data_IF_885621983370
#
_entry.id   IF_885621983370
#
_cell.length_a   1.000
_cell.length_b   1.000
_cell.length_c   1.000
_cell.angle_alpha   90.00
_cell.angle_beta   90.00
_cell.angle_gamma   90.00
#
_symmetry.space_group_name_H-M   'P 1'
#
loop_
_entity.id
_entity.type
_entity.pdbx_description
1 polymer ?
#
# COMPACT_ATOMS: atom_id res chain seq x y z
N UNK A 1 -51.54 27.35 50.71
CA UNK A 1 -52.11 26.22 49.82
C UNK A 1 -51.51 26.01 48.79
N UNK A 2 -50.72 24.62 48.33
CA UNK A 2 -50.43 24.03 47.47
C UNK A 2 -49.57 25.03 46.53
N UNK A 3 -48.34 24.99 46.67
CA UNK A 3 -47.17 23.68 45.91
C UNK A 3 -48.06 23.00 44.72
N UNK A 4 -46.85 23.15 43.44
CA UNK A 4 -46.23 22.71 42.49
C UNK A 4 -45.24 22.87 42.09
N UNK A 5 -44.02 21.78 42.28
CA UNK A 5 -42.51 21.52 41.96
C UNK A 5 -42.47 20.91 40.48
N UNK A 6 -42.67 21.80 39.39
CA UNK A 6 -42.51 20.92 38.18
C UNK A 6 -41.26 20.56 37.91
N UNK A 7 -40.86 19.53 38.67
CA UNK A 7 -39.38 18.70 38.28
C UNK A 7 -39.14 18.18 36.80
N UNK A 8 -38.66 18.86 35.79
CA UNK A 8 -38.19 18.20 34.26
C UNK A 8 -37.23 17.30 34.63
N UNK A 9 -37.69 16.04 34.39
CA UNK A 9 -36.26 14.92 34.47
C UNK A 9 -36.23 14.92 33.52
N UNK A 10 -35.12 15.30 32.88
CA UNK A 10 -34.34 15.36 31.28
C UNK A 10 -33.96 13.42 31.55
N UNK A 11 -34.13 12.87 31.06
CA UNK A 11 -33.63 11.35 31.64
C UNK A 11 -32.74 11.45 30.36
N UNK A 12 -31.22 11.85 30.68
CA UNK A 12 -30.07 11.78 30.29
C UNK A 12 -30.07 10.28 29.62
N UNK A 13 -30.25 9.42 28.76
CA UNK A 13 -30.17 8.21 28.00
C UNK A 13 -28.86 8.18 27.58
N UNK A 14 -27.53 7.96 28.38
CA UNK A 14 -26.02 7.91 28.08
C UNK A 14 -25.88 6.47 27.47
N UNK A 15 -26.67 6.23 25.93
CA UNK A 15 -26.55 4.87 25.52
C UNK A 15 -24.77 4.37 25.63
N UNK A 16 -24.42 3.89 26.22
CA UNK A 16 -23.49 3.68 26.48
C UNK A 16 -22.98 2.43 25.57
N UNK A 17 -22.78 2.53 24.46
CA UNK A 17 -22.31 1.64 23.20
C UNK A 17 -20.91 1.52 23.68
N UNK A 18 -21.26 -0.36 24.13
CA UNK A 18 -19.48 -0.51 24.05
C UNK A 18 -19.46 -0.48 22.99
N UNK A 19 -18.44 -0.28 22.84
CA UNK A 19 -17.08 -0.29 21.76
C UNK A 19 -16.43 -1.28 21.46
N UNK A 20 -17.00 -2.54 20.68
CA UNK A 20 -16.70 -3.65 20.85
C UNK A 20 -15.29 -3.80 19.66
N UNK A 21 -14.19 -3.38 20.17
CA UNK A 21 -13.07 -3.13 19.33
C UNK A 21 -12.93 -4.84 19.04
N UNK A 22 -13.48 -4.82 17.88
CA UNK A 22 -12.94 -5.99 17.19
C UNK A 22 -11.09 -6.48 16.88
N UNK A 23 -10.68 -7.07 17.71
CA UNK A 23 -9.69 -7.84 17.81
C UNK A 23 -9.29 -8.71 16.60
N UNK A 24 -9.47 -8.20 15.33
CA UNK A 24 -8.94 -8.20 14.21
C UNK A 24 -7.69 -8.73 14.03
N UNK A 25 -7.80 -10.08 14.48
CA UNK A 25 -6.05 -11.02 14.16
C UNK A 25 -5.86 -10.52 12.59
N UNK A 26 -4.57 -9.94 12.84
CA UNK A 26 -3.97 -8.97 12.32
C UNK A 26 -3.58 -10.39 11.04
N UNK A 27 -3.93 -10.42 9.81
CA UNK A 27 -3.58 -11.37 8.78
C UNK A 27 -2.36 -11.63 8.73
N UNK A 28 -1.75 -12.45 8.76
CA UNK A 28 -0.74 -13.13 8.59
C UNK A 28 0.12 -12.82 7.41
N UNK A 29 0.63 -11.71 6.98
CA UNK A 29 0.74 -11.45 5.25
C UNK A 29 2.75 -11.65 5.59
N UNK A 30 2.92 -13.08 5.18
CA UNK A 30 4.47 -13.06 5.17
C UNK A 30 5.16 -12.59 4.23
N UNK A 31 6.06 -11.58 4.34
CA UNK A 31 6.73 -10.56 3.71
C UNK A 31 7.61 -12.08 2.82
N UNK A 32 7.08 -11.78 1.08
CA UNK A 32 8.10 -12.87 0.51
C UNK A 32 9.38 -12.34 0.34
N UNK A 33 10.50 -13.31 0.62
CA UNK A 33 12.16 -13.10 0.38
C UNK A 33 12.10 -13.45 -1.22
N UNK A 34 12.11 -12.13 -2.12
CA UNK A 34 11.97 -12.24 -3.53
C UNK A 34 11.60 -10.93 -4.16
N UNK A 35 12.62 -10.17 -5.07
CA UNK A 35 12.05 -9.04 -5.76
C UNK A 35 12.37 -9.87 -7.02
N UNK A 36 11.49 -10.73 -7.83
CA UNK A 36 11.92 -11.05 -8.89
C UNK A 36 10.51 -10.15 -9.82
N UNK A 37 11.22 -10.37 -10.78
CA UNK A 37 10.23 -9.49 -11.89
C UNK A 37 8.33 -10.13 -11.98
N UNK A 38 9.05 -11.45 -12.23
CA UNK A 38 7.99 -12.28 -12.96
C UNK A 38 7.00 -12.56 -11.68
N UNK A 39 7.27 -12.66 -10.27
CA UNK A 39 6.51 -13.21 -9.21
C UNK A 39 5.81 -11.57 -8.58
N UNK A 40 6.33 -10.01 -8.74
CA UNK A 40 6.26 -9.19 -8.62
C UNK A 40 5.15 -8.83 -9.67
N UNK A 41 5.42 -8.42 -10.74
CA UNK A 41 3.98 -8.85 -11.60
C UNK A 41 3.02 -9.66 -11.25
N UNK A 42 3.05 -11.28 -11.16
CA UNK A 42 1.89 -11.88 -11.18
C UNK A 42 1.00 -10.91 -9.87
N UNK A 43 1.76 -10.68 -8.73
CA UNK A 43 0.94 -10.36 -7.33
C UNK A 43 0.59 -9.00 -7.98
N UNK A 44 0.87 -8.48 -8.45
CA UNK A 44 0.21 -6.94 -8.78
C UNK A 44 -0.86 -7.65 -9.94
N UNK A 45 -0.82 -8.45 -10.58
CA UNK A 45 -1.93 -8.97 -11.37
C UNK A 45 -3.15 -9.34 -10.30
N UNK A 46 -2.74 -10.22 -9.72
CA UNK A 46 -3.98 -10.62 -8.70
C UNK A 46 -4.55 -9.35 -8.24
N UNK A 47 -3.68 -8.37 -7.75
CA UNK A 47 -4.10 -7.04 -6.63
C UNK A 47 -5.16 -6.55 -7.43
N UNK A 48 -4.91 -5.92 -9.00
CA UNK A 48 -5.19 -5.44 -10.23
C UNK A 48 -6.92 -5.75 -9.92
N UNK A 49 -6.74 -7.72 -10.45
CA UNK A 49 -8.10 -8.67 -10.67
C UNK A 49 -8.79 -8.49 -9.10
N UNK A 50 -8.29 -8.11 -7.96
CA UNK A 50 -8.92 -8.77 -6.99
C UNK A 50 -9.54 -6.89 -6.35
N UNK A 51 -8.92 -6.26 -6.60
CA UNK A 51 -9.54 -5.05 -6.75
C UNK A 51 -11.05 -4.20 -7.83
N UNK A 52 -11.16 -5.56 -8.77
CA UNK A 52 -11.47 -5.28 -10.54
C UNK A 52 -11.19 -3.54 -10.57
N UNK A 53 -12.38 -3.49 -11.87
CA UNK A 53 -11.53 -2.27 -12.65
C UNK A 53 -11.85 -0.62 -11.69
N UNK A 54 -12.79 -0.72 -11.01
CA UNK A 54 -13.16 0.25 -9.95
C UNK A 54 -12.64 0.36 -8.39
N UNK A 55 -12.21 -0.80 -7.90
CA UNK A 55 -11.76 -1.28 -6.73
C UNK A 55 -10.46 -0.31 -6.79
N UNK A 56 -10.59 0.36 -5.39
CA UNK A 56 -9.65 1.74 -4.68
C UNK A 56 -8.61 0.70 -4.36
N UNK A 57 -6.88 1.07 -4.98
CA UNK A 57 -6.03 0.19 -4.59
C UNK A 57 -5.30 1.37 -3.86
N UNK A 58 -4.51 0.43 -2.45
CA UNK A 58 -3.95 1.26 -1.78
C UNK A 58 -2.31 1.09 -2.11
N UNK A 59 -1.14 1.64 -2.01
CA UNK A 59 0.35 1.07 -2.25
C UNK A 59 1.01 2.06 -1.20
N UNK A 60 1.51 1.59 0.12
CA UNK A 60 2.42 2.08 1.12
C UNK A 60 4.00 1.71 1.52
N UNK A 61 4.58 2.69 0.96
CA UNK A 61 6.37 2.23 0.51
C UNK A 61 6.13 2.63 1.65
N UNK A 62 7.52 1.43 2.87
CA UNK A 62 8.04 1.53 4.02
C UNK A 62 9.56 1.33 3.77
N UNK A 63 10.19 2.36 4.22
CA UNK A 63 11.94 1.78 4.33
C UNK A 63 12.42 0.83 5.17
N UNK A 64 13.18 0.14 4.92
CA UNK A 64 13.71 -1.05 5.92
C UNK A 64 15.11 -1.11 6.72
N UNK A 65 15.44 -1.75 7.62
CA UNK A 65 16.26 -1.36 8.14
C UNK A 65 18.20 -0.63 7.49
N UNK A 66 18.49 0.47 7.81
CA UNK A 66 19.94 0.85 7.15
C UNK A 66 19.17 1.80 5.28
N UNK A 67 18.16 1.87 5.73
CA UNK A 67 17.87 3.01 4.29
C UNK A 67 17.40 4.13 4.85
N UNK A 68 18.05 5.07 4.13
CA UNK A 68 17.74 6.69 4.38
C UNK A 68 16.99 7.42 3.78
N UNK A 69 17.17 7.24 2.36
CA UNK A 69 16.51 7.70 1.31
C UNK A 69 14.93 7.87 1.17
N UNK A 70 14.27 8.84 1.31
CA UNK A 70 12.50 8.71 0.75
C UNK A 70 12.40 9.00 -0.75
N UNK A 71 13.90 9.16 -1.42
CA UNK A 71 14.06 8.52 -2.79
C UNK A 71 13.78 7.34 -3.60
N UNK A 72 13.64 6.05 -2.90
CA UNK A 72 14.14 4.95 -2.47
C UNK A 72 12.13 4.51 -2.58
N UNK A 73 11.27 5.21 -1.53
CA UNK A 73 10.16 4.65 -1.60
C UNK A 73 9.54 5.26 -2.99
N UNK A 74 9.57 6.42 -3.02
CA UNK A 74 8.95 7.32 -4.58
C UNK A 74 9.75 6.34 -5.32
N UNK A 75 11.13 5.65 -5.95
CA UNK A 75 11.25 5.13 -6.70
C UNK A 75 10.07 3.45 -6.88
N UNK A 76 9.98 2.97 -5.79
CA UNK A 76 9.20 1.28 -5.39
C UNK A 76 7.67 1.96 -5.70
N UNK A 77 7.78 3.17 -5.57
CA UNK A 77 6.07 3.80 -5.81
C UNK A 77 5.77 3.87 -7.38
N UNK A 78 6.48 4.61 -7.53
CA UNK A 78 6.16 4.78 -9.17
C UNK A 78 6.40 3.32 -9.97
N UNK A 79 6.96 2.45 -9.52
CA UNK A 79 6.80 1.15 -10.39
C UNK A 79 5.90 0.66 -10.19
N UNK A 80 5.53 0.18 -8.93
CA UNK A 80 3.92 -0.04 -8.82
C UNK A 80 2.43 0.48 -9.76
N UNK A 81 2.96 2.14 -9.41
CA UNK A 81 2.18 3.27 -9.99
C UNK A 81 2.34 2.68 -11.76
N UNK A 82 3.18 2.95 -12.17
CA UNK A 82 3.27 2.81 -14.01
C UNK A 82 3.25 1.53 -14.39
N UNK A 83 3.11 0.12 -13.67
CA UNK A 83 2.73 -1.25 -13.91
C UNK A 83 0.99 -0.97 -13.70
N UNK A 84 0.54 -0.69 -12.81
CA UNK A 84 -1.20 -0.59 -12.41
C UNK A 84 -1.90 0.17 -13.36
N UNK A 85 -1.43 1.69 -13.51
CA UNK A 85 -2.18 2.73 -14.83
C UNK A 85 -1.72 2.48 -16.07
N UNK A 86 -0.82 1.78 -16.20
CA UNK A 86 0.19 1.61 -17.98
C UNK A 86 -0.14 0.67 -18.70
N UNK A 87 0.17 -0.85 -17.66
CA UNK A 87 0.08 -1.83 -18.24
C UNK A 87 -1.27 -2.31 -17.77
N UNK A 88 -1.79 -2.54 -16.65
CA UNK A 88 -3.12 -2.78 -16.69
C UNK A 88 -4.27 -2.19 -16.68
N UNK A 89 -3.86 -0.53 -17.26
CA UNK A 89 -4.87 0.33 -17.48
C UNK A 89 -5.99 0.86 -16.29
N UNK A 90 -5.58 0.47 -14.70
CA UNK A 90 -6.08 1.07 -13.65
C UNK A 90 -6.28 3.00 -13.66
N UNK A 91 -7.59 3.19 -13.27
CA UNK A 91 -7.60 4.51 -13.87
C UNK A 91 -6.95 5.58 -12.42
N UNK A 92 -6.29 6.77 -12.61
CA UNK A 92 -5.23 7.21 -11.34
C UNK A 92 -5.89 7.57 -10.17
N UNK A 93 -7.46 8.13 -10.02
CA UNK A 93 -8.26 8.22 -9.17
C UNK A 93 -8.34 6.80 -7.82
N UNK A 94 -8.41 5.83 -8.38
CA UNK A 94 -8.45 4.66 -7.86
C UNK A 94 -7.24 3.99 -7.63
N UNK A 95 -5.93 4.20 -7.55
CA UNK A 95 -4.85 4.54 -7.09
C UNK A 95 -4.13 5.29 -6.31
N UNK A 96 -4.41 4.84 -5.25
CA UNK A 96 -3.65 5.88 -3.84
C UNK A 96 -2.04 5.23 -3.34
N UNK A 97 -0.81 6.08 -3.74
CA UNK A 97 0.25 6.25 -3.09
C UNK A 97 0.58 6.93 -1.83
N UNK A 98 1.61 6.18 -1.33
CA UNK A 98 1.92 6.93 0.26
C UNK A 98 3.20 6.38 1.35
N UNK A 99 3.45 6.76 1.42
CA UNK A 99 5.15 6.62 2.28
C UNK A 99 4.46 6.33 3.97
N UNK A 100 5.00 5.54 4.76
CA UNK A 100 5.37 5.30 6.18
C UNK A 100 5.72 5.07 6.87
N UNK A 101 5.85 5.06 8.01
CA UNK A 101 7.15 4.97 8.81
C UNK A 101 8.07 3.33 8.55
N UNK A 102 9.57 3.61 8.94
CA UNK A 102 10.15 2.49 8.77
C UNK A 102 9.32 0.96 9.14
N UNK A 103 9.77 0.11 8.71
CA UNK A 103 9.85 -1.29 8.52
C UNK A 103 11.10 -1.94 9.28
N UNK A 104 10.67 -2.55 10.10
CA UNK A 104 12.22 -3.43 10.79
C UNK A 104 12.17 -4.78 9.60
N UNK A 105 13.53 -4.67 9.50
CA UNK A 105 13.67 -5.41 8.35
C UNK A 105 14.16 -5.26 6.80
N UNK A 106 13.45 -5.78 6.18
CA UNK A 106 13.71 -5.21 4.58
C UNK A 106 12.41 -3.92 4.47
N UNK A 107 13.05 -3.41 3.18
CA UNK A 107 11.72 -2.24 2.42
C UNK A 107 11.14 -3.21 1.94
N UNK A 108 9.69 -2.58 1.78
CA UNK A 108 8.50 -3.11 1.25
C UNK A 108 7.68 -2.02 0.58
N UNK A 109 6.91 -2.82 0.02
CA UNK A 109 5.39 -2.14 -0.26
C UNK A 109 3.94 -3.07 0.19
N UNK A 110 3.52 -2.63 1.13
CA UNK A 110 2.46 -3.03 1.41
C UNK A 110 1.27 -2.24 0.62
N UNK A 111 0.25 -3.62 0.17
CA UNK A 111 -0.82 -3.31 -1.05
C UNK A 111 -1.77 -3.68 -0.60
N UNK A 112 -2.83 -2.71 -0.45
CA UNK A 112 -4.66 -2.96 0.31
C UNK A 112 -5.29 -2.77 -1.15
N UNK A 113 -6.52 -3.10 -0.98
CA UNK A 113 -7.35 -3.36 -1.70
C UNK A 113 -8.85 -3.37 -0.60
N UNK A 114 -9.63 -2.47 -0.83
CA UNK A 114 -10.76 -2.15 0.02
C UNK A 114 -10.38 -1.93 1.23
N UNK A 115 -9.66 -1.36 1.79
CA UNK A 115 -9.03 -1.34 3.02
C UNK A 115 -8.13 -2.43 3.53
N UNK A 116 -8.12 -3.46 2.83
CA UNK A 116 -7.34 -4.38 3.57
C UNK A 116 -6.03 -5.05 3.10
N UNK A 117 -5.36 -5.76 3.91
CA UNK A 117 -3.97 -5.36 3.57
C UNK A 117 -4.07 -7.20 2.80
N UNK A 118 -3.86 -6.76 1.67
CA UNK A 118 -3.53 -8.34 0.67
C UNK A 118 -2.43 -8.48 0.18
N UNK A 119 -1.01 -7.62 -0.29
CA UNK A 119 0.24 -8.40 -0.36
C UNK A 119 1.20 -7.33 0.48
N UNK A 120 2.48 -7.74 0.21
CA UNK A 120 3.50 -7.53 1.17
C UNK A 120 4.97 -7.83 0.07
N UNK A 121 5.02 -6.78 -0.64
CA UNK A 121 6.32 -6.83 -1.45
C UNK A 121 7.34 -6.34 -0.94
N UNK A 122 8.21 -7.34 -0.77
CA UNK A 122 9.71 -7.44 0.03
C UNK A 122 11.02 -6.58 -0.93
N UNK A 123 11.57 -6.11 -0.54
CA UNK A 123 12.76 -5.27 -1.58
C UNK A 123 14.20 -5.23 -0.90
N UNK A 124 15.06 -5.96 -1.41
CA UNK A 124 16.29 -5.90 -0.91
C UNK A 124 16.90 -4.39 -0.70
N UNK A 125 17.67 -4.06 0.85
CA UNK A 125 18.33 -3.08 0.99
C UNK A 125 18.83 -1.81 -0.32
N UNK A 126 17.95 -0.85 -0.67
CA UNK A 126 19.05 -0.12 -1.78
C UNK A 126 18.21 -0.39 -2.82
N UNK A 127 17.47 -1.26 -3.28
CA UNK A 127 16.90 -1.24 -4.48
C UNK A 127 15.68 -1.07 -4.62
N UNK A 128 15.05 -1.30 -6.10
CA UNK A 128 13.83 -0.96 -6.79
C UNK A 128 12.62 -2.21 -6.11
N UNK A 129 11.88 -2.00 -6.55
CA UNK A 129 10.81 -3.42 -6.80
C UNK A 129 10.51 -3.59 -8.14
N UNK A 130 11.11 -4.64 -8.58
CA UNK A 130 10.82 -4.86 -10.09
C UNK A 130 9.17 -5.37 -10.50
N UNK A 131 8.88 -4.33 -11.57
CA UNK A 131 7.60 -4.46 -12.12
C UNK A 131 7.23 -4.30 -13.58
N UNK A 132 8.53 -4.49 -14.06
CA UNK A 132 8.67 -4.26 -15.53
C UNK A 132 9.06 -5.50 -16.52
N UNK A 133 9.91 -4.91 -17.71
CA UNK A 133 9.98 -6.60 -18.34
C UNK A 133 11.22 -7.26 -17.50
N UNK A 134 10.99 -8.10 -17.64
CA UNK A 134 12.37 -9.26 -16.32
C UNK A 134 13.60 -9.16 -18.04
N UNK A 135 13.64 -9.07 -19.04
CA UNK A 135 14.33 -8.96 -19.98
C UNK A 135 15.56 -7.87 -20.44
N UNK A 136 15.12 -6.79 -19.18
CA UNK A 136 15.86 -5.38 -19.32
C UNK A 136 16.40 -5.09 -20.61
N UNK A 137 15.31 -4.97 -21.62
CA UNK A 137 15.56 -4.71 -22.79
C UNK A 137 14.66 -4.09 -23.24
N UNK A 138 13.73 -4.54 -22.87
CA UNK A 138 12.24 -3.41 -23.10
C UNK A 138 12.28 -2.28 -22.79
N UNK A 139 11.41 -1.28 -23.89
CA UNK A 139 10.87 -0.13 -24.13
C UNK A 139 10.18 0.45 -22.33
N UNK A 140 9.50 -0.66 -21.63
CA UNK A 140 8.81 -0.74 -20.69
C UNK A 140 9.80 -0.44 -19.27
N UNK A 141 11.35 -1.04 -19.68
CA UNK A 141 12.52 -1.21 -18.78
C UNK A 141 12.82 0.15 -18.44
N UNK A 142 13.07 1.31 -19.56
CA UNK A 142 13.26 2.15 -19.48
C UNK A 142 12.63 3.42 -19.15
N UNK A 143 11.06 3.03 -18.89
CA UNK A 143 10.27 3.67 -18.12
C UNK A 143 10.31 3.66 -16.92
N UNK A 144 10.74 2.41 -16.60
CA UNK A 144 10.70 2.01 -15.21
C UNK A 144 12.01 2.43 -14.64
N UNK A 145 13.28 2.34 -15.25
CA UNK A 145 15.01 2.69 -14.72
C UNK A 145 15.35 3.70 -15.05
N UNK A 146 15.06 4.67 -15.82
CA UNK A 146 15.65 5.81 -16.53
C UNK A 146 16.66 6.44 -15.29
N UNK A 147 16.12 6.48 -14.80
CA UNK A 147 16.89 7.55 -12.77
C UNK A 147 18.27 6.58 -12.80
N UNK A 148 18.58 5.19 -13.05
CA UNK A 148 20.02 4.93 -13.14
C UNK A 148 20.73 5.24 -13.82
N UNK A 149 20.47 5.10 -15.11
CA UNK A 149 21.65 5.28 -16.44
C UNK A 149 21.75 6.53 -16.46
N UNK A 150 21.49 7.83 -15.79
CA UNK A 150 21.81 9.16 -15.27
C UNK A 150 22.60 9.31 -15.00
N UNK A 151 23.26 8.01 -13.78
CA UNK A 151 24.25 7.97 -12.67
C UNK A 151 25.79 7.01 -13.23
N UNK A 152 25.68 6.83 -14.65
CA UNK A 152 26.89 6.69 -14.81
C UNK A 152 27.35 6.69 -15.84
N UNK A 153 27.21 8.08 -16.64
CA UNK A 153 27.95 9.05 -17.01
C UNK A 153 28.31 10.30 -15.90
#
# INVERSE_FOLDING_TARGET
>A
MTVLAGMCCICWLVVTGNAVAQNAESPKTYVTIGNTCESNIARLDRTHSEAGDDGLVIAIARLGDGEQSRRLNQRRLHNVRLYLERVRGRAPKTLITAESDRARGRGRVEIYVGGKLVDVLGVARGEDLYAGSCDGTSELDNLFYDSRRRKSR
#
